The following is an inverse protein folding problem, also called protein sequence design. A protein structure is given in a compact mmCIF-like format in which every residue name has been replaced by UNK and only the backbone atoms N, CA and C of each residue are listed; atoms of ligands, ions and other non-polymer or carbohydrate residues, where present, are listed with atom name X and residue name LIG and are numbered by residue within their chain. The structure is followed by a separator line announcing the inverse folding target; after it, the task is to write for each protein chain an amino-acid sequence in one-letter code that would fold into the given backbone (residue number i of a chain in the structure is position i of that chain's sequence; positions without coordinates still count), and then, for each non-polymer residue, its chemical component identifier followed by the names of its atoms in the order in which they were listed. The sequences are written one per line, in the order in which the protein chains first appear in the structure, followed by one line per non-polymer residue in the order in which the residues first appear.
data_IF_589128576091
#
_entry.id   IF_589128576091
#
_cell.length_a   1.000
_cell.length_b   1.000
_cell.length_c   1.000
_cell.angle_alpha   90.00
_cell.angle_beta   90.00
_cell.angle_gamma   90.00
#
_symmetry.space_group_name_H-M   'P 1'
#
loop_
_entity.id
_entity.type
_entity.pdbx_description
1 polymer ?
#
# COMPACT_ATOMS: atom_id res chain seq x y z
N UNK A 1 -5.23 -11.58 2.03
CA UNK A 1 -4.47 -12.54 1.15
C UNK A 1 -3.42 -13.32 1.69
N UNK A 2 -2.47 -13.96 1.22
CA UNK A 2 -1.88 -14.69 1.85
C UNK A 2 -0.29 -14.60 0.53
N UNK A 3 0.69 -15.41 1.42
CA UNK A 3 2.03 -15.24 0.46
C UNK A 3 1.61 -16.32 -1.15
N UNK A 4 0.63 -17.12 -1.20
CA UNK A 4 0.52 -17.80 -2.50
C UNK A 4 0.08 -16.81 -3.29
N UNK A 5 -0.98 -16.15 -3.38
CA UNK A 5 -1.44 -15.35 -4.03
C UNK A 5 -1.62 -14.15 -4.23
N UNK A 6 -0.39 -13.47 -3.78
CA UNK A 6 -0.02 -11.58 -3.73
C UNK A 6 1.52 -12.13 -4.71
N UNK A 7 0.80 -11.25 -5.97
CA UNK A 7 2.23 -11.53 -6.86
C UNK A 7 3.17 -10.36 -7.06
N UNK A 8 3.95 -10.33 -7.51
CA UNK A 8 5.18 -9.56 -7.21
C UNK A 8 4.88 -8.87 -8.30
N UNK A 9 5.02 -7.31 -7.97
CA UNK A 9 4.87 -6.48 -9.71
C UNK A 9 3.38 -5.58 -9.58
N UNK A 10 3.00 -6.54 -8.97
CA UNK A 10 1.30 -6.06 -8.86
C UNK A 10 0.80 -5.22 -7.88
N UNK A 11 -0.15 -3.95 -7.95
CA UNK A 11 -0.39 -3.32 -7.29
C UNK A 11 -1.59 -3.89 -6.39
N UNK A 12 -2.11 -3.70 -5.52
CA UNK A 12 -2.63 -3.79 -4.27
C UNK A 12 -3.25 -2.78 -3.61
N UNK A 13 -4.27 -2.58 -2.46
CA UNK A 13 -4.72 -1.49 -1.63
C UNK A 13 -4.28 -2.96 -0.38
N UNK A 14 -3.54 -2.10 0.57
CA UNK A 14 -2.74 -2.66 2.01
C UNK A 14 -3.14 -1.65 2.95
N UNK A 15 -3.03 -1.77 4.15
CA UNK A 15 -3.60 -1.16 5.47
C UNK A 15 -1.43 -1.58 6.36
N UNK A 16 -0.70 -0.71 5.96
CA UNK A 16 0.53 -0.91 6.27
C UNK A 16 0.51 -0.51 7.56
N UNK A 17 1.74 -0.88 8.36
CA UNK A 17 1.74 -0.99 9.86
C UNK A 17 2.54 -0.01 10.22
N UNK A 18 1.81 1.04 11.20
CA UNK A 18 1.98 2.01 11.58
C UNK A 18 1.18 3.04 10.64
N UNK A 19 0.64 2.93 9.41
CA UNK A 19 -0.36 3.93 8.79
C UNK A 19 -1.77 3.85 9.53
N UNK A 20 -2.32 4.96 9.27
CA UNK A 20 -3.63 5.46 9.82
C UNK A 20 -4.76 4.78 8.57
N UNK A 21 -4.45 4.98 7.54
CA UNK A 21 -5.36 4.81 6.52
C UNK A 21 -4.51 3.48 5.28
N UNK A 22 -5.40 2.91 4.41
CA UNK A 22 -4.69 2.29 3.38
C UNK A 22 -4.45 3.14 2.29
N UNK A 23 -3.26 2.41 1.94
CA UNK A 23 -2.67 2.64 0.39
C UNK A 23 -2.78 1.63 -0.72
N UNK A 24 -2.52 2.28 -1.23
CA UNK A 24 -2.30 1.64 -3.17
C UNK A 24 -0.74 1.56 -3.20
N UNK A 25 -0.33 0.10 -3.82
CA UNK A 25 1.08 0.18 -3.95
C UNK A 25 1.69 -1.01 -4.62
N UNK A 26 2.33 -1.08 -5.33
CA UNK A 26 3.31 -1.93 -5.80
C UNK A 26 4.09 -3.08 -5.00
N UNK A 27 3.78 -4.31 -4.93
CA UNK A 27 4.39 -4.95 -3.84
C UNK A 27 5.99 -5.26 -4.86
N UNK A 28 6.71 -5.01 -4.23
CA UNK A 28 8.17 -5.25 -4.04
C UNK A 28 9.01 -6.37 -3.42
N UNK A 29 8.59 -6.65 -2.65
CA UNK A 29 9.07 -7.71 -1.92
C UNK A 29 7.80 -8.53 -1.07
N UNK A 30 8.40 -10.17 -1.14
CA UNK A 30 7.48 -10.92 -0.59
C UNK A 30 8.77 -11.59 0.93
N UNK A 31 8.26 -11.18 1.88
CA UNK A 31 8.61 -11.96 3.11
C UNK A 31 7.55 -12.63 4.06
N UNK A 32 8.58 -13.57 4.65
CA UNK A 32 7.79 -14.93 5.30
C UNK A 32 6.26 -14.18 5.67
N UNK A 33 6.14 -13.25 6.19
CA UNK A 33 4.25 -12.83 7.12
C UNK A 33 4.28 -11.64 6.62
N UNK A 34 5.07 -11.09 5.77
CA UNK A 34 4.42 -9.53 5.32
C UNK A 34 5.00 -9.30 3.52
N UNK A 35 4.84 -8.35 3.34
CA UNK A 35 4.84 -7.65 2.24
C UNK A 35 5.93 -6.45 2.32
N UNK A 36 6.73 -6.10 1.24
CA UNK A 36 7.20 -4.77 1.12
C UNK A 36 6.00 -4.05 -0.25
N UNK A 37 6.14 -2.90 0.43
CA UNK A 37 4.69 -2.03 -0.50
C UNK A 37 5.55 -0.76 -0.74
N UNK A 38 5.93 -1.12 -2.67
CA UNK A 38 6.33 0.86 -3.26
C UNK A 38 4.88 1.18 -3.27
N UNK A 39 4.60 2.64 -2.33
CA UNK A 39 3.68 3.08 -2.34
C UNK A 39 3.52 4.33 -3.39
N UNK A 40 1.81 3.95 -4.37
CA UNK A 40 1.56 4.48 -5.41
C UNK A 40 0.72 5.58 -5.13
N UNK A 41 -0.42 5.43 -4.44
CA UNK A 41 -1.25 6.48 -3.53
C UNK A 41 -1.86 6.40 -2.47
N UNK A 42 -1.73 7.66 -1.18
CA UNK A 42 -1.93 7.29 0.07
C UNK A 42 -2.55 8.57 0.33
N UNK A 43 -3.32 8.35 1.42
CA UNK A 43 -4.34 9.44 2.25
C UNK A 43 -3.11 10.59 2.89
N UNK A 44 -3.00 11.54 2.78
CA UNK A 44 -2.57 12.97 3.14
C UNK A 44 -2.02 12.76 4.73
N UNK A 45 -3.28 12.40 5.44
CA UNK A 45 -2.55 11.77 6.97
C UNK A 45 -1.68 11.17 6.99
N UNK A 46 -1.56 10.21 6.12
CA UNK A 46 0.17 9.61 6.16
C UNK A 46 1.47 9.97 5.63
N UNK A 47 1.00 11.22 4.76
CA UNK A 47 2.26 11.86 4.51
C UNK A 47 3.74 11.68 4.86
N UNK A 48 3.73 12.28 6.49
CA UNK A 48 5.14 12.38 6.39
C UNK A 48 5.40 11.04 6.94
N UNK A 49 4.62 10.37 7.35
CA UNK A 49 5.45 8.92 7.41
C UNK A 49 5.63 7.95 6.55
N UNK A 50 5.26 8.23 4.79
CA UNK A 50 5.49 7.72 4.32
C UNK A 50 6.83 8.29 3.44
N UNK A 51 6.60 9.50 3.62
CA UNK A 51 7.60 10.49 2.71
C UNK A 51 9.53 9.81 4.08
N UNK A 52 9.15 9.45 5.41
CA UNK A 52 10.25 9.32 6.04
C UNK A 52 10.89 7.69 5.39
N UNK A 53 9.80 7.10 5.20
CA UNK A 53 10.24 5.72 4.23
C UNK A 53 10.35 5.82 2.92
N UNK A 54 10.46 6.55 2.34
CA UNK A 54 11.02 6.90 1.02
C UNK A 54 9.62 5.93 0.08
N UNK A 55 8.32 6.29 0.53
CA UNK A 55 7.58 5.55 -0.03
C UNK A 55 7.57 4.32 -0.29
N UNK A 56 7.94 3.24 0.71
CA UNK A 56 8.38 2.07 1.04
C UNK A 56 7.68 1.48 2.30
N UNK A 57 6.38 0.99 2.49
CA UNK A 57 5.83 0.59 3.64
C UNK A 57 5.86 -0.93 3.92
N UNK A 58 5.56 -2.28 4.92
CA UNK A 58 4.94 -3.07 4.58
C UNK A 58 4.04 -3.81 5.66
N UNK A 59 3.20 -4.20 4.68
CA UNK A 59 1.95 -4.76 5.65
C UNK A 59 1.86 -6.03 5.57
N UNK A 60 1.11 -6.69 6.72
CA UNK A 60 0.89 -7.74 6.76
C UNK A 60 -0.07 -8.48 5.56
N UNK A 61 0.23 -10.23 4.96
CA UNK A 61 -0.83 -10.46 4.54
C UNK A 61 -2.13 -10.38 4.64
N UNK A 62 -2.78 -10.72 5.88
CA UNK A 62 -3.84 -10.18 6.13
C UNK A 62 -4.24 -8.76 6.05
N UNK A 63 -3.47 -8.04 5.49
CA UNK A 63 -4.37 -6.82 5.25
C UNK A 63 -4.16 -6.05 4.17
N UNK A 64 -3.84 -6.91 3.21
CA UNK A 64 -3.57 -6.44 1.74
C UNK A 64 -4.77 -6.99 0.89
N UNK A 65 -5.43 -6.63 -0.08
CA UNK A 65 -6.48 -6.92 -0.72
C UNK A 65 -6.30 -6.59 -1.73
N UNK A 66 -7.10 -7.13 -3.07
CA UNK A 66 -7.42 -7.22 -4.36
C UNK A 66 -7.78 -5.35 -4.52
N UNK A 67 -6.83 -4.81 -5.49
CA UNK A 67 -7.39 -3.60 -6.06
C UNK A 67 -8.17 -4.00 -7.26
N UNK A 68 -9.85 -3.85 -7.58
CA UNK A 68 -10.61 -4.13 -7.79
C UNK A 68 -10.94 -2.68 -8.79
N UNK A 69 -10.82 -1.62 -8.00
CA UNK A 69 -11.03 -0.52 -8.63
C UNK A 69 -10.25 1.05 -8.26
N UNK A 70 -9.59 1.78 -8.66
CA UNK A 70 -9.22 2.60 -7.88
C UNK A 70 -10.24 3.43 -7.58
N UNK A 71 -11.56 3.25 -7.56
CA UNK A 71 -12.56 4.45 -6.97
C UNK A 71 -12.36 4.70 -5.80
N UNK A 72 -12.05 3.26 -4.99
CA UNK A 72 -12.12 3.39 -3.49
C UNK A 72 -11.18 4.24 -3.05
N UNK A 73 -10.06 4.69 -3.54
CA UNK A 73 -9.13 6.12 -2.88
C UNK A 73 -10.01 7.27 -3.88
N UNK A 74 -10.52 7.11 -4.89
CA UNK A 74 -10.63 7.82 -5.72
C UNK A 74 -11.60 8.75 -5.09
N UNK A 75 -12.43 8.69 -4.33
CA UNK A 75 -13.61 8.77 -3.71
C UNK A 75 -13.12 9.51 -2.22
N UNK A 76 -11.52 9.04 -1.76
CA UNK A 76 -10.83 10.49 -0.87
C UNK A 76 -11.03 11.36 -1.33
N UNK A 77 -11.23 11.98 0.08
CA UNK A 77 -11.10 14.00 -0.49
C UNK A 77 -9.21 14.20 -0.39
N UNK A 78 -8.53 13.43 0.52
CA UNK A 78 -7.09 13.63 0.80
C UNK A 78 -6.33 12.43 0.05
N UNK A 79 -6.44 11.99 -0.88
CA UNK A 79 -5.65 11.45 -1.68
C UNK A 79 -4.78 11.86 -2.23
N UNK A 80 -3.52 11.75 -2.24
CA UNK A 80 -2.90 12.12 -3.11
C UNK A 80 -1.46 11.32 -3.78
N UNK A 81 -0.66 11.34 -4.79
CA UNK A 81 -0.03 10.28 -5.53
C UNK A 81 1.05 10.64 -5.92
N UNK A 82 1.64 9.44 -5.02
CA UNK A 82 3.24 10.05 -4.92
C UNK A 82 3.74 10.07 -6.03
N UNK A 83 5.19 10.93 -6.59
CA UNK A 83 5.58 10.95 -8.00
C UNK A 83 7.09 10.14 -7.30
N UNK A 84 7.34 9.85 -8.72
CA UNK A 84 8.86 9.35 -8.58
C UNK A 84 9.53 10.14 -9.71
#
# INVERSE_FOLDING_TARGET
MNNETIILGKKYICQPIGLKQKVVGEVISKLENCVVICVDEYHDVDRNEILEKCGKVVAKYTHVYELETTEYLYNANCKIKLEK
#
